data_IF_677470931496
#
_entry.id   IF_677470931496
#
_cell.length_a   1.000
_cell.length_b   1.000
_cell.length_c   1.000
_cell.angle_alpha   90.00
_cell.angle_beta   90.00
_cell.angle_gamma   90.00
#
_symmetry.space_group_name_H-M   'P 1'
#
loop_
_entity.id
_entity.type
_entity.pdbx_description
1 polymer ?
#
# COMPACT_ATOMS: atom_id res chain seq x y z
N UNK A 1 -10.42 -29.50 -4.33
CA UNK A 1 -9.37 -28.41 -4.12
C UNK A 1 -8.55 -27.72 -4.79
N UNK A 2 -8.35 -26.54 -5.25
CA UNK A 2 -7.62 -25.73 -5.60
C UNK A 2 -6.27 -25.62 -4.96
N UNK A 3 -5.61 -26.84 -5.61
CA UNK A 3 -4.21 -26.70 -4.77
C UNK A 3 -3.38 -25.35 -4.79
N UNK A 4 -4.00 -24.21 -5.35
CA UNK A 4 -3.44 -22.74 -6.13
C UNK A 4 -3.71 -21.84 -4.92
N UNK A 5 -5.48 -22.23 -4.69
CA UNK A 5 -6.26 -21.29 -3.89
C UNK A 5 -5.52 -20.81 -2.73
N UNK A 6 -5.67 -19.77 -2.15
CA UNK A 6 -5.58 -18.82 -0.78
C UNK A 6 -6.68 -19.43 -0.01
N UNK A 7 -6.16 -20.04 1.23
CA UNK A 7 -6.91 -20.75 2.49
C UNK A 7 -8.05 -19.71 2.21
N UNK A 8 -9.48 -19.95 2.99
CA UNK A 8 -10.53 -19.11 3.08
C UNK A 8 -10.36 -18.45 4.00
N UNK A 9 -9.63 -18.17 5.35
CA UNK A 9 -9.17 -17.52 5.89
C UNK A 9 -8.52 -16.03 5.83
N UNK A 10 -7.30 -16.38 4.27
CA UNK A 10 -6.91 -15.43 3.89
C UNK A 10 -7.87 -14.64 2.58
N UNK A 11 -8.26 -15.32 2.11
CA UNK A 11 -9.52 -15.13 1.16
C UNK A 11 -10.36 -13.83 1.94
N UNK A 12 -10.78 -14.39 2.89
CA UNK A 12 -11.42 -13.55 3.89
C UNK A 12 -11.06 -12.00 4.13
N UNK A 13 -9.45 -12.20 4.56
CA UNK A 13 -8.57 -11.16 4.86
C UNK A 13 -8.66 -10.10 3.71
N UNK A 14 -8.19 -11.05 2.51
CA UNK A 14 -7.96 -9.87 1.33
C UNK A 14 -9.56 -8.70 1.20
N UNK A 15 -10.87 -9.44 1.33
CA UNK A 15 -11.99 -8.82 0.89
C UNK A 15 -11.99 -7.92 1.71
N UNK A 16 -12.00 -7.86 2.92
CA UNK A 16 -11.80 -7.75 4.03
C UNK A 16 -10.97 -6.08 4.08
N UNK A 17 -9.93 -6.49 3.79
CA UNK A 17 -9.11 -5.33 3.51
C UNK A 17 -9.77 -4.38 1.99
N UNK A 18 -10.17 -5.14 1.34
CA UNK A 18 -10.71 -4.02 -0.12
C UNK A 18 -12.01 -4.00 0.34
N UNK A 19 -12.63 -4.23 0.88
CA UNK A 19 -14.09 -3.16 1.58
C UNK A 19 -14.19 -2.58 2.73
N UNK A 20 -12.59 -2.60 3.42
CA UNK A 20 -12.90 -1.59 4.83
C UNK A 20 -11.52 -0.22 4.17
N UNK A 21 -11.24 -0.37 3.01
CA UNK A 21 -10.77 0.81 2.63
C UNK A 21 -11.18 2.18 2.09
N UNK A 22 -10.82 3.61 2.73
CA UNK A 22 -11.52 4.38 2.34
C UNK A 22 -10.30 5.30 1.76
N UNK A 23 -10.74 6.37 1.27
CA UNK A 23 -10.30 7.57 0.62
C UNK A 23 -10.17 8.53 2.15
N UNK A 24 -9.51 8.86 2.37
CA UNK A 24 -9.37 9.53 3.92
C UNK A 24 -8.81 10.66 3.36
N UNK A 25 -9.50 12.12 3.88
CA UNK A 25 -9.42 13.84 3.83
C UNK A 25 -9.33 14.02 4.91
N UNK A 26 -9.23 13.74 6.12
CA UNK A 26 -8.79 13.67 7.70
C UNK A 26 -7.74 12.98 8.33
N UNK A 27 -6.63 13.68 8.23
CA UNK A 27 -5.77 12.73 9.11
C UNK A 27 -5.62 12.91 10.82
N UNK A 28 -5.44 12.13 11.55
CA UNK A 28 -5.26 12.13 13.14
C UNK A 28 -3.92 12.75 14.08
N UNK A 29 -3.23 13.44 12.64
CA UNK A 29 -1.71 13.72 12.75
C UNK A 29 -0.65 12.31 12.78
N UNK A 30 0.72 13.14 13.52
CA UNK A 30 1.63 12.06 13.64
C UNK A 30 2.52 11.24 12.82
N UNK A 31 3.42 10.54 13.44
CA UNK A 31 4.57 10.06 11.94
C UNK A 31 4.30 9.01 11.28
N UNK A 32 4.43 8.32 10.30
CA UNK A 32 4.39 7.24 9.73
C UNK A 32 5.73 6.40 9.95
N UNK A 33 5.88 5.13 10.91
CA UNK A 33 6.73 4.76 11.50
C UNK A 33 7.66 4.64 10.47
N UNK A 34 9.33 4.51 9.88
CA UNK A 34 9.99 4.84 9.04
C UNK A 34 9.96 2.34 8.36
N UNK A 35 9.46 1.62 9.73
CA UNK A 35 9.62 0.52 8.99
C UNK A 35 7.75 -0.20 8.36
N UNK A 36 6.96 1.09 8.82
CA UNK A 36 5.75 0.66 8.18
C UNK A 36 5.54 1.73 6.78
N UNK A 37 6.42 2.65 6.71
CA UNK A 37 6.63 3.20 5.28
C UNK A 37 7.35 2.42 4.52
N UNK A 38 8.61 2.07 5.08
CA UNK A 38 9.09 0.77 4.15
C UNK A 38 8.01 -0.73 3.44
N UNK A 39 7.30 -0.78 4.23
CA UNK A 39 6.64 -2.37 4.19
C UNK A 39 5.34 -1.61 3.11
N UNK A 40 5.02 -0.48 3.21
CA UNK A 40 3.82 0.31 2.35
C UNK A 40 4.70 0.49 0.64
N UNK A 41 6.15 0.67 0.66
CA UNK A 41 6.79 1.12 -0.85
C UNK A 41 6.62 -0.31 -1.64
N UNK A 42 7.29 -1.26 -0.47
CA UNK A 42 7.45 -2.70 -0.92
C UNK A 42 6.50 -3.23 -1.40
N UNK A 43 5.22 -2.89 -0.60
CA UNK A 43 3.78 -3.66 -1.44
C UNK A 43 3.81 -2.63 -2.96
N UNK A 44 3.64 -1.37 -2.80
CA UNK A 44 4.09 -0.53 -4.26
C UNK A 44 4.72 -1.33 -5.23
N UNK A 45 6.07 -1.88 -5.32
CA UNK A 45 6.81 -2.39 -5.68
C UNK A 45 6.84 -3.47 -6.38
N UNK A 46 5.77 -4.19 -5.76
CA UNK A 46 5.17 -5.74 -5.91
C UNK A 46 3.69 -5.45 -7.56
N UNK A 47 3.51 -4.64 -7.46
CA UNK A 47 2.87 -4.08 -8.52
C UNK A 47 3.38 -4.77 -9.73
N UNK A 48 2.00 -5.38 -10.70
CA UNK A 48 2.84 -5.67 -12.46
C UNK A 48 3.00 -4.35 -13.12
N UNK A 49 3.85 -4.36 -14.02
CA UNK A 49 4.14 -3.40 -14.93
C UNK A 49 4.32 -3.67 -16.14
N UNK A 50 4.27 -3.45 -17.37
CA UNK A 50 4.72 -3.48 -18.98
C UNK A 50 6.29 -4.20 -18.60
N UNK A 51 6.04 -4.92 -19.23
CA UNK A 51 7.63 -5.67 -19.23
C UNK A 51 8.68 -5.36 -18.06
N UNK A 52 7.91 -5.02 -16.92
CA UNK A 52 8.69 -5.52 -15.94
C UNK A 52 9.38 -3.90 -16.01
N UNK A 53 8.81 -3.21 -16.21
CA UNK A 53 9.46 -1.80 -16.28
C UNK A 53 9.71 -1.02 -15.13
N UNK A 54 8.39 -1.09 -14.23
CA UNK A 54 8.83 -0.79 -12.28
C UNK A 54 9.02 1.10 -13.09
N UNK A 55 8.02 1.54 -13.76
CA UNK A 55 8.57 2.88 -13.94
C UNK A 55 8.21 4.02 -13.45
N UNK A 56 7.23 3.88 -12.03
CA UNK A 56 7.51 4.58 -10.84
C UNK A 56 8.58 5.29 -10.08
N UNK A 57 8.31 6.42 -9.42
CA UNK A 57 9.21 7.05 -8.52
C UNK A 57 8.45 7.71 -8.10
N UNK A 58 8.56 6.88 -5.99
CA UNK A 58 8.17 7.43 -4.53
C UNK A 58 8.87 8.43 -4.37
N UNK A 59 8.32 9.66 -4.68
CA UNK A 59 9.13 11.16 -3.77
C UNK A 59 8.11 11.21 -2.17
N UNK A 60 9.16 11.35 -1.37
CA UNK A 60 8.68 11.87 -0.05
C UNK A 60 8.60 13.22 0.52
N UNK A 61 7.56 13.75 0.34
CA UNK A 61 7.77 15.42 0.64
C UNK A 61 7.72 15.47 2.12
N UNK A 62 8.37 15.89 3.08
CA UNK A 62 8.62 15.73 4.22
C UNK A 62 8.60 17.47 4.92
N UNK A 63 9.22 17.76 3.95
CA UNK A 63 8.93 19.67 4.12
C UNK A 63 7.98 20.05 4.33
N UNK A 64 7.48 21.05 4.98
CA UNK A 64 5.90 21.62 5.34
C UNK A 64 6.23 22.56 3.89
N UNK A 65 6.68 23.20 3.86
CA UNK A 65 6.74 24.95 3.04
C UNK A 65 6.68 24.11 1.62
N UNK A 66 6.43 22.62 1.13
CA UNK A 66 6.82 21.96 0.00
C UNK A 66 5.40 21.93 -0.37
N UNK A 67 4.30 21.95 1.15
CA UNK A 67 2.95 20.79 0.83
C UNK A 67 1.77 21.84 -0.02
N UNK A 68 1.70 23.21 0.20
CA UNK A 68 0.87 24.03 -0.15
C UNK A 68 0.05 24.58 1.77
#
# INVERSE_FOLDING_TARGET
MNDHAYSDAERAAIYRVIGERRDMRHFAGGQVAPELLGRVLAAAHQAPSVGLMQPWRFIRITQRELRG
#
